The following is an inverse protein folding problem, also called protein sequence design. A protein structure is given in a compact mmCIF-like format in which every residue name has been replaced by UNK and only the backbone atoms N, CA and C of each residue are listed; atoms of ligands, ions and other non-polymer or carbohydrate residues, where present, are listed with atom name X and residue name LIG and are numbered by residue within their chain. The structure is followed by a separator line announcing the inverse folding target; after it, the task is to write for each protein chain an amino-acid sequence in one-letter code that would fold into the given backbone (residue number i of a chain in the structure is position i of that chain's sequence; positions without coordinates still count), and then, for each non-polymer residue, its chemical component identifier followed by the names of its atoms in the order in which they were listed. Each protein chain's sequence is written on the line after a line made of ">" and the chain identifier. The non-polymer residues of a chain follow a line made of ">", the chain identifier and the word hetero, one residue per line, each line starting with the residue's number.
data_IF_014936578116
#
_entry.id   IF_014936578116
#
_cell.length_a   1.000
_cell.length_b   1.000
_cell.length_c   1.000
_cell.angle_alpha   90.00
_cell.angle_beta   90.00
_cell.angle_gamma   90.00
#
_symmetry.space_group_name_H-M   'P 1'
#
loop_
_entity.id
_entity.type
_entity.pdbx_description
1 polymer ?
#
# COMPACT_ATOMS: atom_id res chain seq x y z
N UNK A 1 44.49 3.15 -9.47
CA UNK A 1 43.42 1.83 -9.63
C UNK A 1 42.23 2.13 -10.49
N UNK A 2 41.38 1.99 -11.50
CA UNK A 2 40.49 2.21 -12.36
C UNK A 2 39.33 1.64 -11.38
N UNK A 3 38.34 2.93 -11.21
CA UNK A 3 37.49 3.20 -10.50
C UNK A 3 36.18 2.37 -11.72
N UNK A 4 35.82 1.04 -11.56
CA UNK A 4 34.61 1.02 -12.63
C UNK A 4 33.75 1.16 -12.27
N UNK A 5 33.26 2.11 -13.50
CA UNK A 5 31.69 2.75 -12.84
C UNK A 5 30.63 1.77 -13.30
N UNK A 6 29.95 1.61 -12.24
CA UNK A 6 28.92 0.80 -11.93
C UNK A 6 27.54 1.40 -12.81
N UNK A 7 27.00 0.76 -13.41
CA UNK A 7 25.50 1.30 -14.00
C UNK A 7 23.92 0.63 -13.19
N UNK A 8 23.58 1.71 -13.07
CA UNK A 8 22.35 1.70 -12.31
C UNK A 8 21.02 0.66 -12.69
N UNK A 9 20.78 -0.11 -11.97
CA UNK A 9 19.74 -0.84 -12.53
C UNK A 9 18.63 -0.74 -11.82
N UNK A 10 17.35 -0.40 -11.46
CA UNK A 10 15.64 -0.59 -11.22
C UNK A 10 15.01 -1.66 -11.93
N UNK A 11 14.49 -2.33 -10.53
CA UNK A 11 13.34 -3.11 -11.28
C UNK A 11 11.97 -2.02 -10.73
N UNK A 12 10.65 -2.10 -10.97
CA UNK A 12 9.72 -1.97 -10.90
C UNK A 12 8.58 -2.86 -11.28
N UNK A 13 7.76 -2.85 -9.89
CA UNK A 13 6.66 -3.41 -9.92
C UNK A 13 5.26 -2.57 -10.36
N UNK A 14 4.25 -2.78 -10.46
CA UNK A 14 3.31 -2.15 -11.10
C UNK A 14 2.82 -1.30 -9.84
N UNK A 15 3.39 -1.78 -8.11
CA UNK A 15 3.52 -1.00 -6.97
C UNK A 15 4.95 -0.18 -6.88
N UNK A 16 4.94 1.35 -6.43
CA UNK A 16 6.13 2.46 -6.36
C UNK A 16 6.51 1.39 -5.02
N UNK A 17 5.84 1.11 -4.43
CA UNK A 17 6.15 0.56 -3.24
C UNK A 17 7.33 -1.02 -3.07
N UNK A 18 7.12 -1.50 -4.07
CA UNK A 18 8.09 -2.63 -4.28
C UNK A 18 9.10 -2.54 -5.39
N UNK A 19 9.89 -0.98 -5.88
CA UNK A 19 10.98 -0.71 -6.62
C UNK A 19 11.82 -1.42 -5.79
N UNK A 20 12.98 -2.03 -6.69
CA UNK A 20 14.19 -2.46 -6.04
C UNK A 20 15.15 -1.75 -6.99
N UNK A 21 15.91 -0.35 -6.11
CA UNK A 21 17.84 -0.42 -7.18
C UNK A 21 18.65 -1.32 -6.81
N UNK A 22 19.48 -1.60 -7.75
CA UNK A 22 20.52 -3.06 -7.66
C UNK A 22 21.79 -1.69 -8.27
N UNK A 23 22.64 -2.00 -7.70
CA UNK A 23 24.17 -1.23 -9.28
C UNK A 23 24.50 -2.67 -9.35
N UNK A 24 24.80 -2.37 -10.86
CA UNK A 24 24.95 -3.66 -11.83
C UNK A 24 26.42 -3.62 -12.61
N UNK A 25 27.47 -4.33 -12.49
CA UNK A 25 28.68 -4.57 -13.20
C UNK A 25 28.95 -4.49 -14.71
N UNK A 26 29.25 -3.72 -15.76
CA UNK A 26 28.77 -2.75 -16.84
C UNK A 26 29.20 -3.56 -17.76
N UNK A 27 29.95 -5.56 -17.34
CA UNK A 27 30.12 -6.19 -18.29
C UNK A 27 29.13 -6.94 -18.42
N UNK A 28 27.79 -6.61 -17.45
CA UNK A 28 26.73 -8.03 -17.33
C UNK A 28 25.79 -7.31 -18.85
N UNK A 29 24.99 -8.53 -19.30
CA UNK A 29 24.11 -8.71 -19.85
C UNK A 29 23.07 -7.90 -19.88
N UNK A 30 21.90 -7.09 -20.73
CA UNK A 30 21.11 -6.56 -20.50
C UNK A 30 20.00 -7.50 -19.84
N UNK A 31 19.75 -8.66 -20.02
CA UNK A 31 18.86 -9.62 -19.74
C UNK A 31 19.56 -10.73 -18.70
N UNK A 32 21.04 -10.69 -18.68
CA UNK A 32 21.28 -11.16 -16.71
C UNK A 32 20.84 -9.42 -16.21
N UNK A 33 21.07 -8.79 -16.37
CA UNK A 33 20.62 -7.22 -15.17
C UNK A 33 19.22 -7.65 -15.26
N UNK A 34 18.23 -7.98 -16.02
CA UNK A 34 16.88 -7.88 -15.98
C UNK A 34 16.30 -9.24 -15.17
N UNK A 35 17.16 -10.46 -15.52
CA UNK A 35 16.53 -11.68 -14.40
C UNK A 35 17.10 -11.35 -13.36
N UNK A 36 17.86 -11.29 -12.73
CA UNK A 36 18.54 -10.52 -11.60
C UNK A 36 17.19 -9.68 -10.77
N UNK A 37 17.35 -8.79 -11.15
CA UNK A 37 16.47 -7.49 -10.73
C UNK A 37 14.74 -8.03 -11.27
N UNK A 38 14.48 -9.13 -11.75
CA UNK A 38 13.32 -9.21 -11.72
C UNK A 38 13.12 -10.20 -10.38
N UNK A 39 13.90 -11.17 -10.14
CA UNK A 39 13.99 -12.25 -9.02
C UNK A 39 14.29 -11.11 -7.77
N UNK A 40 14.49 -10.17 -7.76
CA UNK A 40 15.12 -9.43 -6.48
C UNK A 40 13.22 -8.38 -5.95
N UNK A 41 12.90 -8.13 -7.34
CA UNK A 41 11.27 -7.32 -7.47
C UNK A 41 10.80 -8.36 -6.93
N UNK A 42 10.65 -9.16 -7.41
CA UNK A 42 9.54 -11.00 -7.22
C UNK A 42 9.84 -11.30 -5.63
N UNK A 43 10.85 -11.52 -4.98
CA UNK A 43 11.14 -11.88 -3.75
C UNK A 43 10.30 -10.89 -2.65
N UNK A 44 11.30 -9.54 -2.82
CA UNK A 44 10.29 -7.98 -2.11
C UNK A 44 9.02 -8.43 -2.23
N UNK A 45 8.07 -8.77 -3.04
CA UNK A 45 6.69 -8.73 -3.49
C UNK A 45 6.48 -10.11 -2.12
N UNK A 46 6.88 -11.10 -2.68
CA UNK A 46 6.45 -12.04 -2.05
C UNK A 46 6.86 -11.80 -0.13
N UNK A 47 7.79 -11.32 -0.11
CA UNK A 47 8.09 -10.83 1.52
C UNK A 47 7.03 -9.39 1.33
N UNK A 48 6.75 -8.74 1.03
CA UNK A 48 6.07 -7.70 1.10
C UNK A 48 4.20 -8.33 1.35
N UNK A 49 4.05 -8.81 0.27
CA UNK A 49 2.27 -9.07 0.54
C UNK A 49 2.58 -10.81 1.07
N UNK A 50 3.10 -10.96 1.51
CA UNK A 50 3.09 -13.03 2.41
C UNK A 50 2.96 -13.64 1.41
N UNK A 51 3.42 -14.03 0.24
CA UNK A 51 3.15 -14.84 -1.20
C UNK A 51 3.90 -15.65 -1.36
N UNK A 52 3.30 -16.77 -1.97
CA UNK A 52 4.33 -17.32 -2.85
C UNK A 52 3.97 -17.33 -4.61
N UNK A 53 4.99 -17.05 -5.29
CA UNK A 53 4.92 -17.14 -6.40
C UNK A 53 5.27 -17.81 -7.34
N UNK A 54 4.28 -18.89 -7.95
CA UNK A 54 4.56 -20.63 -8.42
C UNK A 54 5.42 -20.50 -9.29
N UNK A 55 5.29 -18.76 -10.07
CA UNK A 55 5.46 -19.20 -11.64
C UNK A 55 5.81 -17.69 -12.26
N UNK A 56 7.65 -17.64 -11.73
CA UNK A 56 7.97 -15.97 -12.16
C UNK A 56 9.30 -16.33 -12.87
N UNK A 57 9.15 -17.17 -14.03
CA UNK A 57 9.38 -17.62 -15.09
C UNK A 57 8.52 -16.89 -16.09
N UNK A 58 7.19 -17.30 -16.21
CA UNK A 58 6.44 -16.64 -17.21
C UNK A 58 5.68 -14.70 -16.90
N UNK A 59 6.37 -14.23 -15.64
CA UNK A 59 5.94 -12.99 -15.71
C UNK A 59 6.51 -11.96 -16.76
N UNK A 60 5.28 -11.33 -17.68
CA UNK A 60 6.65 -10.34 -18.86
C UNK A 60 7.16 -9.06 -18.47
N UNK A 61 8.18 -9.07 -19.46
CA UNK A 61 9.07 -7.98 -18.53
C UNK A 61 9.74 -7.27 -19.44
N UNK A 62 8.99 -5.61 -19.52
CA UNK A 62 9.80 -4.56 -20.10
C UNK A 62 10.81 -3.84 -19.88
N UNK A 63 11.62 -3.18 -20.91
CA UNK A 63 12.67 -2.50 -20.12
C UNK A 63 13.42 -1.26 -21.04
N UNK A 64 13.55 -0.27 -20.30
CA UNK A 64 13.66 0.61 -21.17
C UNK A 64 15.28 1.23 -20.64
N UNK A 65 15.90 1.87 -21.06
CA UNK A 65 15.60 1.87 -23.05
C UNK A 65 15.41 0.80 -23.60
N UNK A 66 14.81 0.40 -25.04
CA UNK A 66 14.51 -0.68 -25.67
C UNK A 66 16.32 -1.27 -25.88
N UNK A 67 16.12 -2.25 -25.64
CA UNK A 67 18.15 -2.42 -25.67
C UNK A 67 17.76 -4.03 -26.38
N UNK A 68 18.95 -4.60 -27.09
CA UNK A 68 18.91 -6.11 -27.58
C UNK A 68 19.33 -6.75 -26.02
N UNK A 69 18.80 -7.99 -25.60
CA UNK A 69 19.03 -8.86 -24.63
C UNK A 69 20.60 -9.10 -24.29
N UNK A 70 21.18 -9.39 -25.55
CA UNK A 70 22.36 -9.15 -25.93
C UNK A 70 23.44 -8.67 -25.50
N UNK A 71 23.04 -6.57 -25.60
CA UNK A 71 23.93 -5.87 -25.58
C UNK A 71 24.38 -5.70 -23.73
N UNK A 72 25.12 -5.17 -24.13
CA UNK A 72 26.71 -5.05 -22.82
C UNK A 72 25.39 -4.19 -21.70
N UNK A 73 25.13 -3.94 -20.54
CA UNK A 73 24.89 -2.69 -20.19
C UNK A 73 25.25 -1.38 -19.96
N UNK A 74 27.00 -1.65 -20.08
CA UNK A 74 28.04 -0.73 -20.21
C UNK A 74 27.38 0.75 -20.93
N UNK A 75 26.76 -0.13 -21.92
CA UNK A 75 25.70 0.57 -23.60
C UNK A 75 25.02 1.74 -22.68
N UNK A 76 24.35 1.91 -21.71
CA UNK A 76 23.12 2.24 -20.80
C UNK A 76 23.39 2.92 -19.92
N UNK A 77 23.11 4.26 -19.77
CA UNK A 77 23.34 5.22 -18.38
C UNK A 77 22.74 4.49 -17.59
N UNK A 78 21.33 4.05 -17.79
CA UNK A 78 20.59 3.33 -16.64
C UNK A 78 19.46 2.41 -17.27
N UNK A 79 19.57 1.41 -16.64
CA UNK A 79 18.31 0.28 -16.90
C UNK A 79 17.22 0.21 -16.10
N UNK A 80 15.92 0.17 -16.85
CA UNK A 80 15.00 0.07 -15.80
C UNK A 80 13.65 -1.24 -16.26
N UNK A 81 13.39 -1.89 -15.70
CA UNK A 81 13.23 -3.49 -15.95
C UNK A 81 11.64 -3.45 -15.39
N UNK A 82 10.40 -3.23 -16.28
CA UNK A 82 8.94 -3.09 -15.80
C UNK A 82 8.69 -4.61 -15.34
N UNK A 83 8.41 -4.97 -14.86
CA UNK A 83 7.81 -6.58 -14.59
C UNK A 83 6.47 -6.57 -13.71
N UNK A 84 5.58 -7.44 -15.03
CA UNK A 84 4.10 -7.59 -14.87
C UNK A 84 3.71 -8.46 -14.73
N UNK A 85 3.17 -8.68 -13.33
CA UNK A 85 2.58 -10.02 -12.70
C UNK A 85 1.61 -10.79 -14.12
N UNK A 86 1.34 -12.02 -13.80
CA UNK A 86 0.53 -12.61 -14.95
C UNK A 86 -1.22 -12.18 -14.56
N UNK A 87 -2.01 -12.66 -15.19
CA UNK A 87 -3.40 -12.25 -14.93
C UNK A 87 -3.84 -12.86 -13.73
N UNK A 88 -3.17 -14.32 -13.50
CA UNK A 88 -3.80 -15.22 -11.80
C UNK A 88 -2.83 -14.79 -11.03
N UNK A 89 -1.85 -14.30 -11.59
CA UNK A 89 -0.90 -13.80 -9.78
C UNK A 89 -1.49 -12.07 -9.52
N UNK A 90 -1.69 -11.37 -9.80
CA UNK A 90 -2.70 -10.25 -9.96
C UNK A 90 -3.64 -10.60 -9.34
N UNK A 91 -4.59 -11.61 -9.66
CA UNK A 91 -5.63 -11.94 -9.04
C UNK A 91 -5.73 -12.62 -7.90
N UNK A 92 -4.69 -13.34 -7.44
CA UNK A 92 -4.44 -13.71 -5.96
C UNK A 92 -4.10 -12.76 -5.20
N UNK A 93 -2.88 -11.49 -5.98
CA UNK A 93 -2.51 -10.46 -4.97
C UNK A 93 -3.84 -9.82 -4.76
N UNK A 94 -4.77 -9.87 -5.40
CA UNK A 94 -5.92 -8.52 -5.50
C UNK A 94 -7.05 -9.24 -4.45
N UNK A 95 -7.06 -10.59 -4.32
CA UNK A 95 -7.83 -11.70 -3.02
C UNK A 95 -6.93 -11.55 -1.89
N UNK A 96 -5.67 -11.44 -1.80
CA UNK A 96 -4.55 -11.35 -0.68
C UNK A 96 -4.85 -9.97 -0.10
N UNK A 97 -4.87 -8.74 -1.05
CA UNK A 97 -5.29 -7.57 -0.45
C UNK A 97 -6.49 -7.03 0.10
N UNK A 98 -7.38 -8.07 -0.44
CA UNK A 98 -8.73 -7.30 0.28
C UNK A 98 -9.41 -8.61 1.28
N UNK A 99 -8.41 -9.77 1.21
CA UNK A 99 -8.26 -10.29 2.65
C UNK A 99 -7.60 -9.20 3.96
N UNK A 100 -6.90 -8.94 3.93
CA UNK A 100 -5.65 -7.95 4.51
C UNK A 100 -6.41 -7.03 4.89
N UNK A 101 -7.33 -6.51 4.19
CA UNK A 101 -7.86 -4.77 4.16
C UNK A 101 -9.34 -5.38 5.16
N UNK A 102 -9.92 -6.73 4.56
CA UNK A 102 -11.02 -6.96 5.89
C UNK A 102 -10.37 -7.75 6.91
N UNK A 103 -9.38 -7.60 7.48
CA UNK A 103 -8.59 -8.41 8.52
C UNK A 103 -8.20 -7.43 9.46
N UNK A 104 -7.99 -6.01 8.75
CA UNK A 104 -7.63 -4.56 8.98
C UNK A 104 -8.45 -3.78 9.81
N UNK A 105 -9.54 -3.86 8.71
CA UNK A 105 -11.47 -3.13 9.48
C UNK A 105 -11.69 -4.02 10.70
N UNK A 106 -11.48 -5.52 10.64
CA UNK A 106 -12.11 -6.40 12.09
C UNK A 106 -10.49 -5.77 13.03
N UNK A 107 -9.98 -5.76 12.99
CA UNK A 107 -8.91 -5.85 14.03
C UNK A 107 -8.97 -3.74 14.40
N UNK A 108 -9.61 -3.41 13.57
CA UNK A 108 -9.70 -1.74 14.16
C UNK A 108 -11.24 -1.65 15.23
N UNK A 109 -12.36 -2.48 14.49
CA UNK A 109 -13.60 -2.74 15.10
C UNK A 109 -13.16 -3.43 16.44
N UNK A 110 -12.38 -4.39 16.43
CA UNK A 110 -11.87 -4.80 17.83
C UNK A 110 -11.31 -4.39 18.68
N UNK A 111 -10.34 -3.30 18.45
CA UNK A 111 -9.96 -1.68 19.05
C UNK A 111 -11.13 -1.28 19.65
N UNK A 112 -12.02 -0.69 18.93
CA UNK A 112 -12.86 0.12 19.41
C UNK A 112 -13.74 -0.39 20.64
N UNK A 113 -14.39 -1.57 20.32
CA UNK A 113 -14.74 -2.70 21.00
C UNK A 113 -14.16 -2.55 22.47
N UNK A 114 -12.94 -3.16 22.75
CA UNK A 114 -11.90 -3.11 23.72
C UNK A 114 -11.86 -1.19 24.63
N UNK A 115 -11.91 -0.65 23.76
CA UNK A 115 -11.97 0.82 24.49
C UNK A 115 -13.32 0.66 25.22
N UNK A 116 -14.57 0.71 24.09
CA UNK A 116 -15.59 0.78 24.79
C UNK A 116 -15.77 -0.36 26.07
N UNK A 117 -15.43 -1.49 26.16
CA UNK A 117 -15.62 -2.52 27.28
C UNK A 117 -14.26 -1.59 28.38
N UNK A 118 -13.37 -1.24 28.29
CA UNK A 118 -12.28 -0.43 29.21
C UNK A 118 -13.13 0.41 29.65
N UNK A 119 -13.89 1.56 28.77
CA UNK A 119 -14.73 2.80 29.40
C UNK A 119 -16.01 2.37 30.10
N UNK A 120 -16.61 0.89 30.01
CA UNK A 120 -17.63 0.83 30.82
C UNK A 120 -17.11 0.07 32.02
N UNK A 121 -15.88 -0.75 31.89
CA UNK A 121 -15.21 -1.01 33.64
C UNK A 121 -15.04 -0.21 34.03
N UNK A 122 -14.21 1.04 33.50
CA UNK A 122 -14.22 2.55 34.56
C UNK A 122 -15.38 3.04 34.83
N UNK A 123 -16.62 2.76 34.34
CA UNK A 123 -17.76 3.53 34.67
C UNK A 123 -17.97 2.70 35.65
N UNK A 124 -18.09 1.35 35.71
CA UNK A 124 -18.39 0.58 37.06
C UNK A 124 -17.97 0.62 38.53
N UNK A 125 -16.43 0.92 38.07
CA UNK A 125 -15.59 1.19 39.07
C UNK A 125 -16.01 2.51 40.02
N UNK A 126 -16.03 3.43 39.13
CA UNK A 126 -16.58 5.09 39.83
C UNK A 126 -17.99 4.76 40.16
N UNK A 127 -19.01 4.07 39.86
CA UNK A 127 -20.02 3.69 40.20
C UNK A 127 -20.28 3.71 41.90
N UNK A 128 -20.31 4.60 42.76
CA UNK A 128 -20.18 3.99 44.32
C UNK A 128 -21.29 3.19 44.73
N UNK A 129 -20.77 1.98 45.02
CA UNK A 129 -21.09 0.40 45.73
C UNK A 129 -21.65 1.28 47.14
N UNK A 130 -22.98 1.63 47.24
CA UNK A 130 -23.53 2.03 48.66
C UNK A 130 -24.39 0.73 48.46
N UNK A 131 -23.99 -0.09 49.66
CA UNK A 131 -24.23 -0.90 50.55
C UNK A 131 -23.47 -2.02 51.79
N UNK A 132 -23.91 -1.16 52.91
CA UNK A 132 -23.09 -1.51 54.14
C UNK A 132 -23.77 -3.11 54.17
N UNK A 133 -22.76 -3.73 54.71
CA UNK A 133 -23.06 -4.86 55.91
C UNK A 133 -21.85 -4.58 56.65
N UNK A 134 -22.31 -4.42 57.81
CA UNK A 134 -21.36 -4.59 58.93
C UNK A 134 -20.37 -6.05 59.49
N UNK A 135 -19.64 -5.80 60.04
CA UNK A 135 -18.68 -6.51 60.71
C UNK A 135 -19.45 -7.07 62.22
N UNK A 136 -20.16 -8.28 63.11
CA UNK A 136 -20.41 -7.93 64.52
C UNK A 136 -19.45 -8.59 64.82
N UNK A 137 -18.92 -7.89 65.70
CA UNK A 137 -18.05 -8.11 66.90
C UNK A 137 -18.39 -9.01 68.09
N UNK A 138 -17.75 -10.54 67.67
CA UNK A 138 -17.97 -11.36 68.99
C UNK A 138 -16.75 -11.68 69.72
N UNK A 139 -16.89 -11.35 70.92
CA UNK A 139 -15.96 -11.10 72.45
C UNK A 139 -15.78 -12.58 72.85
N UNK A 140 -14.72 -13.34 72.64
CA UNK A 140 -13.62 -14.30 73.09
C UNK A 140 -13.04 -13.78 74.28
N UNK A 141 -13.63 -14.19 75.71
CA UNK A 141 -12.87 -13.92 77.07
C UNK A 141 -12.29 -14.91 77.61
N UNK A 142 -11.01 -14.35 78.55
CA UNK A 142 -10.41 -14.97 79.27
C UNK A 142 -10.45 -15.66 80.22
N UNK A 143 -9.62 -16.93 80.70
CA UNK A 143 -9.62 -17.43 82.07
C UNK A 143 -10.75 -17.95 82.89
N UNK A 144 -10.81 -18.67 83.33
CA UNK A 144 -10.31 -18.90 85.39
C UNK A 144 -10.16 -20.86 85.20
N UNK A 145 -9.52 -21.52 86.23
CA UNK A 145 -9.45 -22.61 86.97
C UNK A 145 -10.60 -23.27 87.16
N UNK A 146 -10.44 -24.72 87.37
CA UNK A 146 -10.35 -25.52 88.48
C UNK A 146 -10.36 -26.79 88.37
N UNK A 147 -9.64 -27.51 89.52
CA UNK A 147 -9.47 -29.35 89.40
C UNK A 147 -10.85 -29.43 90.61
N UNK A 148 -10.62 -30.80 91.12
CA UNK A 148 -10.13 -31.34 91.41
C UNK A 148 -10.87 -33.23 91.21
N UNK A 149 -10.02 -34.19 91.67
CA UNK A 149 -10.32 -35.47 92.39
C UNK A 149 -11.43 -36.12 92.00
N UNK A 150 -11.38 -37.67 91.23
CA UNK A 150 -10.62 -38.90 92.64
C UNK A 150 -10.50 -40.31 91.75
N UNK A 151 -9.30 -40.97 91.74
CA UNK A 151 -9.07 -42.46 92.56
C UNK A 151 -9.36 -43.26 92.05
N UNK A 152 -8.75 -44.46 91.43
CA UNK A 152 -7.82 -45.70 91.95
C UNK A 152 -7.05 -46.32 90.98
N UNK A 153 -5.98 -46.56 92.02
CA UNK A 153 -5.14 -47.83 91.77
C UNK A 153 -4.86 -48.73 90.41
N UNK A 154 -3.69 -48.85 90.19
CA UNK A 154 -3.00 -50.34 90.04
C UNK A 154 -1.73 -50.28 89.91
N UNK A 155 -0.85 -50.14 90.84
CA UNK A 155 0.53 -50.30 91.34
C UNK A 155 1.17 -51.93 90.80
N UNK A 156 2.38 -51.44 89.65
CA UNK A 156 3.43 -52.09 89.27
C UNK A 156 3.29 -52.54 87.85
N UNK A 157 3.20 -51.49 86.88
CA UNK A 157 3.03 -51.11 85.44
C UNK A 157 3.74 -49.76 84.77
N UNK A 158 4.01 -49.24 86.01
CA UNK A 158 3.85 -47.53 85.85
C UNK A 158 5.04 -46.79 84.97
N UNK A 159 6.18 -47.29 85.10
CA UNK A 159 7.39 -47.35 84.76
C UNK A 159 7.72 -47.26 83.11
N UNK A 160 7.04 -48.35 82.89
CA UNK A 160 6.74 -49.15 81.13
C UNK A 160 5.97 -47.45 80.44
N UNK A 161 4.32 -47.33 81.04
CA UNK A 161 3.83 -46.44 80.78
C UNK A 161 4.37 -44.61 80.60
N UNK A 162 5.30 -44.77 81.75
CA UNK A 162 5.63 -43.30 82.03
C UNK A 162 6.67 -43.38 80.88
N UNK A 163 7.61 -44.20 80.51
CA UNK A 163 8.42 -44.09 79.09
C UNK A 163 7.97 -43.97 77.92
N UNK A 164 6.80 -44.47 77.81
CA UNK A 164 6.05 -44.48 76.31
C UNK A 164 5.29 -42.73 76.30
N UNK A 165 4.67 -42.50 77.91
CA UNK A 165 4.23 -41.43 77.45
C UNK A 165 5.27 -40.33 77.05
N UNK A 166 6.43 -40.30 77.74
CA UNK A 166 8.09 -39.24 77.46
C UNK A 166 8.55 -39.66 75.91
N UNK A 167 8.72 -40.89 75.44
CA UNK A 167 8.87 -40.94 73.64
C UNK A 167 7.63 -40.44 73.42
N UNK A 168 6.43 -40.09 73.43
CA UNK A 168 5.29 -40.07 72.34
C UNK A 168 5.31 -38.34 72.65
N UNK A 169 5.97 -37.75 74.07
CA UNK A 169 6.19 -36.01 73.99
C UNK A 169 7.39 -36.00 73.04
N UNK A 170 8.41 -37.10 73.61
CA UNK A 170 9.78 -36.73 72.28
C UNK A 170 9.49 -36.38 70.76
N UNK A 171 8.59 -37.74 70.57
CA UNK A 171 8.60 -37.74 69.09
C UNK A 171 6.84 -36.70 68.53
N UNK A 172 6.20 -36.02 69.60
CA UNK A 172 5.45 -34.98 69.21
C UNK A 172 6.60 -33.52 68.78
N UNK A 173 7.14 -33.45 69.93
CA UNK A 173 8.28 -32.44 70.02
C UNK A 173 8.64 -32.20 68.21
N UNK A 174 9.20 -33.57 67.89
CA UNK A 174 10.47 -34.13 66.62
C UNK A 174 9.54 -33.51 65.73
N UNK A 175 8.09 -33.71 65.54
CA UNK A 175 7.23 -33.35 64.62
C UNK A 175 6.40 -32.07 64.62
N UNK A 176 6.63 -30.95 65.82
CA UNK A 176 6.42 -29.78 65.71
C UNK A 176 7.66 -29.13 65.18
N UNK A 177 9.01 -29.59 65.93
CA UNK A 177 10.21 -28.67 64.87
C UNK A 177 10.13 -29.14 63.62
N UNK A 178 10.12 -30.47 63.20
CA UNK A 178 9.83 -30.76 61.83
C UNK A 178 9.26 -29.55 61.09
N UNK A 179 7.95 -29.55 61.42
CA UNK A 179 6.76 -28.84 61.19
C UNK A 179 7.24 -26.95 60.70
N UNK A 180 7.92 -26.76 62.01
CA UNK A 180 8.45 -25.52 62.19
C UNK A 180 8.92 -25.16 60.69
N UNK A 181 10.46 -26.13 60.83
CA UNK A 181 11.60 -25.77 59.59
C UNK A 181 10.53 -25.89 58.31
N UNK A 182 9.80 -27.00 57.80
CA UNK A 182 8.77 -26.98 56.65
C UNK A 182 8.50 -25.36 56.63
N UNK A 183 7.56 -24.86 57.52
CA UNK A 183 6.94 -23.51 57.42
C UNK A 183 8.03 -22.38 57.21
N UNK A 184 9.70 -22.77 57.69
CA UNK A 184 10.14 -21.50 57.49
C UNK A 184 10.63 -21.95 56.05
N UNK A 185 11.03 -23.04 55.59
CA UNK A 185 11.39 -23.02 54.42
C UNK A 185 10.60 -22.40 53.14
N UNK A 186 8.90 -23.19 53.80
CA UNK A 186 7.79 -22.54 52.49
C UNK A 186 7.75 -20.71 52.33
N UNK A 187 7.92 -20.41 53.48
CA UNK A 187 7.70 -18.68 53.62
C UNK A 187 9.15 -18.14 52.76
N UNK A 188 10.39 -18.89 53.05
CA UNK A 188 11.26 -18.57 52.32
C UNK A 188 10.76 -18.41 50.80
N UNK A 189 10.79 -19.48 50.35
CA UNK A 189 10.19 -19.66 48.87
C UNK A 189 9.24 -18.66 48.83
N UNK A 190 8.24 -18.06 49.53
CA UNK A 190 7.00 -17.54 48.95
C UNK A 190 7.75 -15.72 49.03
N UNK A 191 8.70 -15.31 49.63
CA UNK A 191 8.97 -14.12 50.10
C UNK A 191 10.61 -14.24 48.61
N UNK A 192 10.76 -15.08 48.09
CA UNK A 192 11.52 -15.35 46.83
C UNK A 192 10.73 -15.20 45.84
N UNK A 193 9.71 -15.59 45.52
CA UNK A 193 8.48 -15.69 44.45
C UNK A 193 7.88 -14.28 44.64
N UNK A 194 7.79 -13.60 45.52
CA UNK A 194 7.51 -12.55 45.83
C UNK A 194 8.36 -11.12 45.30
N UNK A 195 9.64 -11.48 45.01
CA UNK A 195 10.91 -10.63 45.18
C UNK A 195 10.83 -10.14 44.02
N UNK A 196 10.73 -11.78 43.04
CA UNK A 196 11.00 -12.19 42.01
C UNK A 196 9.54 -11.62 41.26
N UNK A 197 8.53 -11.78 41.70
CA UNK A 197 7.33 -10.87 40.82
C UNK A 197 7.11 -9.65 40.78
N UNK A 198 8.04 -9.16 41.75
CA UNK A 198 7.70 -7.45 41.89
C UNK A 198 8.99 -6.64 40.75
N UNK A 199 10.21 -7.78 40.73
CA UNK A 199 11.16 -7.20 39.57
C UNK A 199 10.52 -8.23 38.28
N UNK A 200 9.70 -8.81 38.00
CA UNK A 200 8.98 -8.73 36.76
C UNK A 200 8.35 -7.89 36.73
N UNK A 201 7.71 -7.24 37.54
CA UNK A 201 6.16 -6.75 36.92
C UNK A 201 7.39 -5.16 37.02
N UNK A 202 8.37 -4.78 37.57
CA UNK A 202 9.13 -3.51 37.75
C UNK A 202 9.76 -3.77 35.52
N UNK A 203 10.15 -4.56 35.86
CA UNK A 203 10.70 -4.73 34.17
C UNK A 203 9.38 -4.62 33.37
N UNK A 204 8.53 -5.13 33.35
CA UNK A 204 7.02 -4.96 32.21
C UNK A 204 6.64 -3.56 32.53
N UNK A 205 6.52 -2.89 33.62
CA UNK A 205 6.07 -1.35 33.44
C UNK A 205 7.33 -0.36 32.67
N UNK A 206 8.42 -0.99 33.04
CA UNK A 206 9.20 0.12 32.18
C UNK A 206 9.49 -0.36 31.00
N UNK A 207 9.32 -1.50 30.65
CA UNK A 207 8.95 -1.62 28.78
C UNK A 207 8.03 -1.34 28.13
N UNK A 208 6.44 -0.47 28.90
CA UNK A 208 5.35 -0.26 28.24
C UNK A 208 5.59 1.32 29.06
N UNK A 209 6.25 2.17 29.45
CA UNK A 209 6.63 3.51 29.58
C UNK A 209 7.88 3.29 28.40
N UNK A 210 8.69 2.46 27.77
CA UNK A 210 9.48 2.63 27.06
C UNK A 210 8.77 2.49 25.13
N UNK A 211 7.90 1.51 25.24
CA UNK A 211 6.71 1.67 24.58
C UNK A 211 5.44 3.01 24.00
N UNK A 212 5.70 3.32 25.07
CA UNK A 212 4.68 4.53 25.07
C UNK A 212 5.09 5.58 24.75
N UNK A 213 6.70 5.61 24.97
CA UNK A 213 7.39 7.01 24.15
C UNK A 213 7.45 6.68 22.77
N UNK A 214 8.18 5.74 22.00
CA UNK A 214 7.87 5.28 20.87
C UNK A 214 6.80 5.62 20.42
N UNK A 215 5.29 5.20 20.36
CA UNK A 215 4.56 5.67 20.41
C UNK A 215 4.31 6.79 20.36
N UNK A 216 4.54 7.46 21.21
CA UNK A 216 4.50 9.29 20.74
C UNK A 216 5.18 9.67 19.76
N UNK A 217 6.68 9.50 19.82
CA UNK A 217 7.54 9.77 18.55
C UNK A 217 7.06 9.32 17.26
N UNK A 218 6.16 8.38 17.39
CA UNK A 218 5.86 7.57 15.87
C UNK A 218 4.32 8.85 15.36
N UNK A 219 3.50 8.73 16.38
CA UNK A 219 2.53 10.12 16.36
C UNK A 219 2.89 10.91 15.94
N UNK A 220 4.15 11.83 16.30
CA UNK A 220 4.73 13.01 16.15
C UNK A 220 4.93 13.20 14.57
N UNK A 221 5.82 11.94 14.65
CA UNK A 221 6.48 11.79 13.04
C UNK A 221 5.50 11.64 11.83
N UNK A 222 4.07 11.17 12.20
CA UNK A 222 3.31 10.79 11.16
C UNK A 222 2.36 12.12 11.01
N UNK A 223 2.36 12.93 12.30
CA UNK A 223 1.97 14.34 11.91
C UNK A 223 2.45 15.31 10.66
N UNK A 224 3.74 15.15 11.29
CA UNK A 224 4.82 15.97 10.72
C UNK A 224 4.75 15.65 8.95
N UNK A 225 4.55 14.15 8.69
CA UNK A 225 4.34 13.66 7.45
C UNK A 225 3.25 14.43 6.71
N UNK A 226 2.07 14.31 7.70
CA UNK A 226 0.98 14.36 6.71
C UNK A 226 0.77 16.29 6.51
N UNK A 227 1.49 16.93 7.44
CA UNK A 227 1.31 18.63 7.27
C UNK A 227 2.74 18.52 6.46
N UNK A 228 3.73 17.75 6.07
CA UNK A 228 4.70 18.16 4.63
C UNK A 228 3.84 17.50 3.51
N UNK A 229 3.18 16.51 3.71
CA UNK A 229 2.20 15.97 2.23
C UNK A 229 1.12 16.92 2.11
N UNK A 230 0.62 17.74 3.41
CA UNK A 230 -0.26 18.70 2.84
C UNK A 230 0.16 19.66 2.07
N UNK A 231 1.27 20.26 2.43
CA UNK A 231 2.09 21.88 2.45
C UNK A 231 2.06 21.41 0.38
N UNK A 232 3.12 20.21 0.61
CA UNK A 232 3.72 19.73 -1.09
C UNK A 232 2.45 19.47 -1.77
N UNK A 233 1.43 19.11 -1.51
CA UNK A 233 0.37 19.17 -2.16
C UNK A 233 -0.33 20.63 -2.48
N UNK A 234 -0.09 21.30 -1.74
CA UNK A 234 -1.18 22.99 -1.85
C UNK A 234 0.34 23.74 -3.13
N UNK A 235 1.59 23.56 -2.87
CA UNK A 235 2.49 23.90 -3.66
C UNK A 235 2.40 23.33 -4.58
N UNK A 236 2.22 21.91 -5.28
CA UNK A 236 1.61 21.81 -6.71
C UNK A 236 0.54 21.91 -7.11
N UNK A 237 -0.41 22.16 -6.15
CA UNK A 237 -2.04 22.79 -7.02
C UNK A 237 -1.83 23.62 -8.44
N UNK A 238 -1.27 25.03 -7.87
CA UNK A 238 -1.32 25.84 -8.47
C UNK A 238 -0.31 25.41 -9.95
N UNK A 239 0.63 24.16 -9.92
CA UNK A 239 1.49 23.89 -10.89
C UNK A 239 0.38 23.32 -11.94
N UNK A 240 -0.27 22.39 -11.17
CA UNK A 240 -1.12 21.56 -11.35
C UNK A 240 -2.00 22.30 -12.67
N UNK A 241 -2.67 22.67 -12.03
CA UNK A 241 -3.75 23.96 -12.98
C UNK A 241 -3.02 24.38 -14.18
N UNK A 242 -2.18 25.37 -13.58
CA UNK A 242 -1.17 25.99 -15.09
C UNK A 242 -0.86 25.01 -16.18
N UNK A 243 -0.01 23.67 -16.02
CA UNK A 243 -0.50 22.57 -16.34
C UNK A 243 -1.21 22.02 -17.30
N UNK A 244 -2.71 21.76 -16.69
CA UNK A 244 -4.18 22.00 -17.14
C UNK A 244 -4.64 23.17 -18.27
N UNK A 245 -4.31 24.07 -17.79
CA UNK A 245 -4.98 25.36 -18.62
C UNK A 245 -3.62 25.42 -19.98
N UNK A 246 -2.42 25.12 -19.94
CA UNK A 246 -1.74 25.25 -20.96
C UNK A 246 -2.06 23.71 -21.97
N UNK A 247 -1.99 22.79 -21.40
CA UNK A 247 -2.78 21.25 -22.47
C UNK A 247 -3.80 21.96 -22.88
N UNK A 248 -5.21 22.22 -22.41
CA UNK A 248 -6.05 22.74 -22.80
C UNK A 248 -6.21 23.70 -24.03
N UNK A 249 -4.84 24.72 -23.98
CA UNK A 249 -4.74 25.75 -24.70
C UNK A 249 -3.79 25.01 -26.01
N UNK A 250 -3.48 23.93 -26.32
CA UNK A 250 -2.86 23.12 -26.87
C UNK A 250 -3.93 22.29 -28.03
N UNK A 251 -4.65 21.60 -27.20
CA UNK A 251 -5.67 20.96 -28.09
C UNK A 251 -6.23 21.83 -29.63
N UNK A 252 -6.50 22.78 -29.11
CA UNK A 252 -7.41 23.18 -30.46
C UNK A 252 -5.87 23.48 -31.76
N UNK A 253 -4.62 23.57 -30.90
CA UNK A 253 -3.50 23.72 -32.32
C UNK A 253 -3.30 22.18 -32.76
N UNK A 254 -3.43 21.29 -32.01
CA UNK A 254 -3.16 19.44 -32.32
C UNK A 254 -4.53 19.67 -33.43
N UNK A 255 -5.51 19.67 -33.21
CA UNK A 255 -6.79 19.71 -33.87
C UNK A 255 -6.78 20.44 -35.16
N UNK A 256 -5.80 21.41 -35.35
CA UNK A 256 -5.76 22.00 -36.47
C UNK A 256 -4.49 21.26 -37.55
N UNK A 257 -3.60 20.81 -36.81
CA UNK A 257 -2.78 20.10 -37.67
C UNK A 257 -3.36 18.85 -38.48
N UNK A 258 -4.72 17.92 -37.56
CA UNK A 258 -4.78 17.09 -38.08
C UNK A 258 -5.61 17.36 -39.24
N UNK A 259 -6.56 18.91 -39.71
CA UNK A 259 -6.97 18.88 -40.60
C UNK A 259 -6.49 19.69 -41.39
N UNK A 260 -5.13 19.80 -41.81
CA UNK A 260 -4.16 20.64 -42.35
C UNK A 260 -3.25 19.94 -43.25
N UNK A 261 -3.31 18.26 -42.19
CA UNK A 261 -2.43 17.30 -42.61
C UNK A 261 -3.56 16.57 -43.74
N UNK A 262 -4.30 16.32 -43.41
CA UNK A 262 -5.62 15.86 -44.21
C UNK A 262 -5.69 16.51 -45.41
N UNK A 263 -5.38 18.26 -45.67
CA UNK A 263 -5.87 18.52 -46.48
C UNK A 263 -4.73 18.35 -47.09
N UNK A 264 -3.65 18.45 -46.78
CA UNK A 264 -2.28 18.26 -47.65
C UNK A 264 -2.39 16.38 -48.13
N UNK A 265 -3.03 15.48 -47.69
CA UNK A 265 -2.83 13.97 -48.22
C UNK A 265 -3.97 14.29 -49.36
N UNK A 266 -5.26 14.87 -49.12
CA UNK A 266 -5.66 14.78 -50.21
C UNK A 266 -5.62 15.52 -51.58
N UNK A 267 -5.11 16.86 -51.26
CA UNK A 267 -4.04 17.42 -52.46
C UNK A 267 -3.11 16.31 -53.17
N UNK A 268 -2.03 15.90 -52.09
CA UNK A 268 -1.31 14.34 -52.87
C UNK A 268 -2.09 13.90 -53.68
N UNK A 269 -3.77 12.95 -53.52
CA UNK A 269 -4.54 12.39 -54.09
C UNK A 269 -4.54 12.92 -55.15
N UNK A 270 -4.68 13.70 -55.15
CA UNK A 270 -5.63 14.69 -56.38
C UNK A 270 -5.00 15.63 -56.98
N UNK A 271 -3.23 15.17 -57.02
CA UNK A 271 -2.46 16.14 -57.78
C UNK A 271 -2.60 17.13 -57.77
N UNK A 272 -2.54 18.13 -56.69
CA UNK A 272 -3.31 19.92 -56.89
C UNK A 272 -2.22 20.52 -56.19
N UNK A 273 -2.13 21.74 -56.62
CA UNK A 273 -0.92 22.40 -56.14
C UNK A 273 -0.88 23.29 -54.47
N UNK A 274 -2.72 23.29 -54.60
CA UNK A 274 -2.52 24.11 -53.25
C UNK A 274 -4.18 24.09 -53.08
N UNK A 275 -4.34 23.90 -51.92
CA UNK A 275 -6.04 23.82 -51.15
C UNK A 275 -6.65 24.95 -51.87
N UNK A 276 -5.98 26.49 -51.90
CA UNK A 276 -6.60 27.70 -52.72
C UNK A 276 -7.37 27.50 -53.67
N UNK A 277 -5.99 26.83 -54.89
CA UNK A 277 -6.46 26.58 -56.36
C UNK A 277 -7.21 25.05 -56.35
N UNK A 278 -7.32 24.16 -55.39
CA UNK A 278 -8.49 22.92 -55.76
C UNK A 278 -10.16 23.35 -55.37
N UNK A 279 -10.18 24.73 -54.51
CA UNK A 279 -11.63 25.31 -54.15
C UNK A 279 -11.85 25.83 -54.88
N UNK A 280 -11.10 26.96 -55.51
CA UNK A 280 -10.97 28.13 -56.18
C UNK A 280 -12.42 28.64 -56.38
N UNK A 281 -13.17 29.13 -57.08
CA UNK A 281 -14.92 29.59 -56.75
C UNK A 281 -15.82 28.99 -56.10
N UNK A 282 -15.54 27.66 -55.86
CA UNK A 282 -16.65 26.56 -55.31
C UNK A 282 -16.68 26.76 -53.78
N UNK A 283 -18.28 26.49 -53.51
CA UNK A 283 -19.10 26.50 -52.44
C UNK A 283 -18.19 25.04 -51.82
N UNK A 284 -18.43 24.83 -50.18
CA UNK A 284 -17.99 23.95 -49.38
C UNK A 284 -18.62 22.69 -50.10
N UNK A 285 -19.86 22.52 -50.54
CA UNK A 285 -20.95 21.53 -51.23
C UNK A 285 -19.93 21.03 -52.04
N UNK A 286 -20.16 21.81 -53.37
CA UNK A 286 -19.09 21.41 -54.51
C UNK A 286 -18.12 20.92 -54.54
N UNK A 287 -17.05 21.79 -53.58
CA UNK A 287 -15.67 21.58 -53.20
C UNK A 287 -15.84 19.77 -52.32
N UNK A 288 -16.91 19.87 -51.21
CA UNK A 288 -16.95 18.14 -51.01
C UNK A 288 -17.07 17.63 -52.04
N UNK A 289 -18.39 17.67 -52.99
CA UNK A 289 -18.54 16.83 -54.05
C UNK A 289 -16.94 16.09 -54.95
N UNK A 290 -15.94 17.22 -55.22
CA UNK A 290 -15.44 17.16 -55.68
C UNK A 290 -14.04 16.10 -54.69
N UNK A 291 -13.72 16.50 -54.05
CA UNK A 291 -13.07 16.13 -52.87
C UNK A 291 -13.44 13.95 -53.02
N UNK A 292 -14.89 14.14 -52.77
CA UNK A 292 -15.07 12.71 -52.50
C UNK A 292 -14.86 11.91 -53.65
N UNK A 293 -15.78 12.75 -55.31
CA UNK A 293 -15.52 11.64 -56.45
C UNK A 293 -13.93 11.41 -56.64
N UNK A 294 -13.18 12.33 -56.26
CA UNK A 294 -11.27 12.23 -56.13
C UNK A 294 -10.87 11.10 -55.81
N UNK A 295 -11.79 11.00 -54.02
CA UNK A 295 -11.31 9.46 -53.20
C UNK A 295 -11.90 8.82 -53.08
N UNK A 296 -12.99 8.41 -54.38
CA UNK A 296 -13.58 7.23 -54.97
C UNK A 296 -12.88 5.93 -54.32
N UNK A 297 -11.69 5.79 -55.18
CA UNK A 297 -10.84 4.43 -55.11
C UNK A 297 -10.01 4.17 -53.84
N UNK A 298 -9.98 5.24 -52.97
CA UNK A 298 -9.46 5.34 -51.87
C UNK A 298 -9.92 4.18 -50.71
N UNK A 299 -9.36 3.29 -50.33
CA UNK A 299 -10.00 2.29 -49.22
C UNK A 299 -10.47 2.34 -48.41
N UNK A 300 -9.78 3.67 -47.01
CA UNK A 300 -9.90 4.35 -45.92
C UNK A 300 -10.69 6.03 -45.90
N UNK A 301 -11.28 6.12 -47.28
CA UNK A 301 -11.93 7.51 -47.46
C UNK A 301 -13.03 7.89 -46.36
N UNK A 302 -12.55 8.94 -45.80
CA UNK A 302 -13.85 9.47 -44.85
C UNK A 302 -15.12 9.58 -45.52
N UNK A 303 -15.95 9.91 -44.52
CA UNK A 303 -17.52 10.18 -44.89
C UNK A 303 -17.39 11.35 -45.53
N UNK A 304 -18.66 11.62 -45.70
CA UNK A 304 -19.00 13.02 -46.81
C UNK A 304 -19.26 13.76 -45.48
N UNK A 305 -19.76 13.92 -44.56
CA UNK A 305 -19.56 14.36 -43.45
C UNK A 305 -18.26 15.02 -43.04
N UNK A 306 -17.08 14.21 -42.96
CA UNK A 306 -16.20 14.67 -42.23
C UNK A 306 -14.88 15.30 -43.48
N UNK A 307 -15.63 14.90 -44.76
CA UNK A 307 -14.74 15.32 -45.47
C UNK A 307 -15.39 17.34 -45.82
N UNK A 308 -17.14 17.33 -45.96
CA UNK A 308 -17.29 18.66 -45.53
C UNK A 308 -17.21 19.69 -44.44
N UNK A 309 -17.17 18.35 -43.36
CA UNK A 309 -16.44 18.95 -42.00
C UNK A 309 -14.94 19.97 -42.46
N UNK A 310 -13.75 19.26 -42.74
CA UNK A 310 -12.24 19.33 -43.54
C UNK A 310 -12.49 20.55 -44.23
N UNK A 311 -13.53 20.85 -45.64
CA UNK A 311 -13.73 21.77 -46.40
C UNK A 311 -14.27 23.38 -45.65
N UNK A 312 -14.93 23.25 -44.89
CA UNK A 312 -15.47 24.30 -44.17
C UNK A 312 -14.55 24.74 -43.65
N UNK A 313 -15.03 26.14 -42.77
CA UNK A 313 -14.22 27.13 -42.30
C UNK A 313 -14.74 26.70 -40.58
N UNK A 314 -14.27 25.69 -40.06
CA UNK A 314 -14.96 25.41 -38.30
C UNK A 314 -14.62 26.01 -37.40
N UNK A 315 -14.58 25.50 -36.29
CA UNK A 315 -14.65 26.02 -34.95
C UNK A 315 -12.84 25.73 -33.97
N UNK A 316 -12.83 24.28 -35.18
CA UNK A 316 -11.00 24.20 -35.10
C UNK A 316 -10.49 24.87 -35.37
N UNK A 317 -10.38 25.13 -36.93
CA UNK A 317 -9.80 26.23 -37.41
C UNK A 317 -10.05 27.73 -37.20
N UNK A 318 -10.93 28.11 -35.94
CA UNK A 318 -10.77 29.79 -35.83
C UNK A 318 -9.98 29.32 -34.35
N UNK A 319 -9.84 28.61 -33.42
CA UNK A 319 -9.05 28.28 -32.26
C UNK A 319 -7.60 27.83 -32.77
N UNK A 320 -7.57 27.26 -33.36
CA UNK A 320 -5.92 27.03 -34.19
C UNK A 320 -5.17 28.16 -34.73
N UNK A 321 -3.88 27.97 -34.21
CA UNK A 321 -2.76 29.16 -34.82
C UNK A 321 -2.52 28.36 -36.03
N UNK A 322 -2.52 29.04 -37.07
CA UNK A 322 -1.50 28.62 -38.27
C UNK A 322 0.08 28.30 -38.23
N UNK A 323 0.34 28.74 -37.14
CA UNK A 323 2.10 28.93 -36.46
C UNK A 323 2.20 27.51 -35.69
N UNK A 324 1.37 26.49 -35.49
CA UNK A 324 1.04 25.36 -34.47
C UNK A 324 1.80 23.82 -35.32
N UNK A 325 2.49 24.07 -36.11
CA UNK A 325 2.75 22.89 -37.32
C UNK A 325 3.84 21.98 -36.41
N UNK A 326 4.47 21.58 -35.52
CA UNK A 326 4.90 20.50 -35.07
C UNK A 326 4.12 19.40 -34.31
N UNK A 327 3.34 19.27 -34.24
CA UNK A 327 2.32 18.23 -33.15
C UNK A 327 2.63 16.37 -33.47
N UNK A 328 3.03 15.82 -32.88
CA UNK A 328 3.32 14.28 -33.12
C UNK A 328 1.88 13.61 -33.26
N UNK A 329 2.29 12.39 -33.81
CA UNK A 329 0.96 11.61 -34.18
C UNK A 329 -0.22 11.24 -32.68
N UNK A 330 0.84 11.36 -31.77
CA UNK A 330 0.19 10.47 -30.15
C UNK A 330 -0.49 12.21 -29.78
N UNK A 331 0.06 12.97 -29.85
CA UNK A 331 -0.58 14.45 -28.86
C UNK A 331 -1.78 14.28 -30.41
N UNK A 332 -1.62 14.49 -31.38
CA UNK A 332 -2.96 14.78 -32.17
C UNK A 332 -3.87 13.41 -31.88
N UNK A 333 -3.85 12.41 -31.12
CA UNK A 333 -4.57 11.34 -31.04
C UNK A 333 -5.29 11.90 -29.99
N UNK A 334 -4.23 11.80 -28.69
CA UNK A 334 -4.86 12.58 -27.13
C UNK A 334 -6.21 13.85 -27.88
N UNK A 335 -5.44 14.82 -28.57
CA UNK A 335 -6.49 16.03 -29.13
C UNK A 335 -7.61 15.52 -29.48
N UNK A 336 -7.98 14.45 -30.30
CA UNK A 336 -9.04 14.32 -30.95
C UNK A 336 -10.22 13.12 -29.57
N UNK A 337 -9.01 12.89 -28.68
CA UNK A 337 -9.85 12.06 -27.55
C UNK A 337 -10.54 12.85 -26.04
N UNK A 338 -9.83 13.73 -26.67
CA UNK A 338 -10.20 14.89 -25.51
C UNK A 338 -11.37 15.65 -25.63
N UNK A 339 -12.29 15.24 -26.80
CA UNK A 339 -13.81 16.08 -27.55
C UNK A 339 -14.40 14.87 -26.84
N UNK A 340 -16.14 15.58 -26.50
CA UNK A 340 -16.60 14.46 -25.84
C UNK A 340 -17.01 13.25 -26.77
N UNK A 341 -17.38 12.12 -26.16
CA UNK A 341 -17.69 11.11 -26.78
C UNK A 341 -18.87 11.04 -27.99
N UNK A 342 -20.10 11.48 -27.35
CA UNK A 342 -20.73 11.88 -28.04
C UNK A 342 -21.07 12.72 -29.66
N UNK A 343 -20.12 13.92 -29.11
CA UNK A 343 -19.66 15.04 -30.47
C UNK A 343 -19.69 14.08 -31.77
N UNK A 344 -20.52 15.11 -32.62
CA UNK A 344 -20.81 14.77 -34.09
C UNK A 344 -19.08 15.18 -35.07
N UNK A 345 -18.37 16.37 -34.26
CA UNK A 345 -17.35 16.39 -34.60
C UNK A 345 -16.14 15.78 -33.99
N UNK A 346 -16.05 15.16 -32.89
CA UNK A 346 -15.31 13.70 -32.78
C UNK A 346 -14.99 12.60 -33.63
N UNK A 347 -16.10 12.22 -34.13
CA UNK A 347 -16.31 11.23 -35.05
C UNK A 347 -15.98 11.76 -36.53
N UNK A 348 -16.05 13.11 -36.77
CA UNK A 348 -15.27 13.58 -38.15
C UNK A 348 -13.73 13.93 -37.95
N UNK A 349 -13.21 14.01 -36.63
CA UNK A 349 -11.91 14.50 -36.48
C UNK A 349 -11.45 13.15 -36.54
N UNK A 350 -12.23 11.52 -35.61
CA UNK A 350 -11.49 10.21 -35.79
C UNK A 350 -11.43 9.71 -37.28
N UNK A 351 -12.73 9.72 -38.12
CA UNK A 351 -12.54 9.47 -39.50
C UNK A 351 -11.43 10.00 -40.39
N UNK A 352 -11.00 11.30 -40.24
CA UNK A 352 -10.06 12.44 -40.66
C UNK A 352 -8.43 11.88 -39.96
N UNK A 353 -8.51 11.58 -38.75
CA UNK A 353 -6.96 10.77 -38.45
C UNK A 353 -6.91 9.21 -38.80
N UNK A 354 -8.16 8.84 -39.06
CA UNK A 354 -7.88 7.70 -39.25
C UNK A 354 -7.30 7.17 -40.93
N UNK A 355 -7.71 8.31 -41.32
CA UNK A 355 -7.52 8.55 -43.14
C UNK A 355 -5.90 9.42 -43.03
N UNK A 356 -5.57 9.69 -42.18
CA UNK A 356 -4.33 10.64 -42.54
C UNK A 356 -3.37 9.25 -41.86
N UNK A 357 -3.54 8.45 -40.49
CA UNK A 357 -2.31 7.66 -39.87
C UNK A 357 -2.48 6.45 -40.59
N UNK A 358 -3.58 5.64 -41.06
CA UNK A 358 -4.45 4.93 -41.35
C UNK A 358 -4.27 3.94 -40.26
N UNK A 359 -4.61 4.20 -39.11
CA UNK A 359 -4.68 3.58 -38.05
C UNK A 359 -5.82 4.13 -37.26
N UNK A 360 -6.98 3.23 -36.67
CA UNK A 360 -7.66 3.60 -35.46
C UNK A 360 -7.45 4.50 -34.57
N UNK A 361 -8.51 5.55 -34.35
CA UNK A 361 -7.81 6.44 -32.93
C UNK A 361 -8.46 5.24 -31.64
#
# INVERSE_FOLDING_TARGET
>A
MSTTRRVKAMGVWMDPLTTQRSLVHPTLTVEQVVGAVKQDVISNVEKAYGLTLDDTANMDTQYFPHANPSDRVSSFPQLVSLVTPTEAQSRHIKERLSSLQAAEKENQDLKIRNRDLANSLVDTLNTPTGSKSKPKSGKGKATEKEKPQQEEDNDSDSTTELRKMIEQQNARFEQQDAKLEQQKTINQEFREDNRQLREALAKESAKLEQQETINDEFREDNRQLREALAKEKANHADDIEALRQVTVSLIPLHLRVLLDLGRKKILDILNADSWEDLRGEKNVYHLTDVVMSGLAKVQSRPSRGAISFLCSYNNVRRQGNAAAHTAAEDEIREAVMSKPIDSQDRKFLEQIFSFIFLHPV
#
